data_IF_732710437251
#
_entry.id   IF_732710437251
#
_cell.length_a   1.000
_cell.length_b   1.000
_cell.length_c   1.000
_cell.angle_alpha   90.00
_cell.angle_beta   90.00
_cell.angle_gamma   90.00
#
_symmetry.space_group_name_H-M   'P 1'
#
loop_
_entity.id
_entity.type
_entity.pdbx_description
1 polymer ?
#
# COMPACT_ATOMS: atom_id res chain seq x y z
N UNK A 1 -7.71 -1.79 -26.78
CA UNK A 1 -6.85 -2.29 -26.70
C UNK A 1 -5.77 -2.16 -25.31
N UNK A 2 -6.21 -3.27 -24.46
CA UNK A 2 -5.31 -3.14 -23.25
C UNK A 2 -3.57 -3.40 -23.20
N UNK A 3 -2.70 -2.73 -23.44
CA UNK A 3 -1.31 -2.30 -22.98
C UNK A 3 -0.74 -3.80 -22.41
N UNK A 4 -0.07 -4.52 -22.35
CA UNK A 4 0.36 -5.79 -21.68
C UNK A 4 1.35 -4.79 -20.80
N UNK A 5 1.63 -5.06 -19.56
CA UNK A 5 2.79 -4.69 -18.79
C UNK A 5 4.18 -5.02 -19.66
N UNK A 6 5.00 -3.81 -19.76
CA UNK A 6 6.53 -4.00 -20.04
C UNK A 6 7.00 -5.05 -18.90
N UNK A 7 7.29 -6.23 -19.68
CA UNK A 7 8.07 -7.30 -18.85
C UNK A 7 9.63 -7.25 -18.68
N UNK A 8 10.10 -7.35 -17.84
CA UNK A 8 11.63 -7.20 -17.82
C UNK A 8 11.97 -8.68 -17.40
N UNK A 9 12.83 -9.43 -18.16
CA UNK A 9 13.24 -11.00 -17.71
C UNK A 9 14.77 -11.14 -17.20
N UNK A 10 15.14 -12.05 -16.11
CA UNK A 10 16.49 -11.76 -15.46
C UNK A 10 16.64 -13.32 -14.79
N UNK A 11 17.54 -14.00 -15.21
CA UNK A 11 17.82 -15.18 -14.52
C UNK A 11 17.11 -15.32 -13.37
N UNK A 12 15.65 -16.40 -12.86
CA UNK A 12 15.13 -16.44 -11.41
C UNK A 12 14.19 -15.10 -11.05
N UNK A 13 14.14 -14.09 -11.88
CA UNK A 13 13.38 -13.15 -11.50
C UNK A 13 12.71 -12.48 -13.07
N UNK A 14 11.38 -12.33 -12.57
CA UNK A 14 10.32 -11.10 -13.60
C UNK A 14 9.84 -10.42 -13.18
N UNK A 15 10.41 -9.12 -14.00
CA UNK A 15 9.83 -7.66 -13.41
C UNK A 15 8.93 -6.79 -14.07
N UNK A 16 7.70 -7.07 -13.66
CA UNK A 16 6.16 -6.74 -14.52
C UNK A 16 5.66 -4.90 -13.68
N UNK A 17 6.23 -4.23 -14.75
CA UNK A 17 5.94 -2.51 -14.89
C UNK A 17 4.57 -2.11 -15.02
N UNK A 18 4.23 -1.42 -14.06
CA UNK A 18 2.45 -1.24 -14.00
C UNK A 18 2.17 -0.16 -14.86
N UNK A 19 1.81 0.34 -15.85
CA UNK A 19 1.91 1.63 -16.51
C UNK A 19 0.42 1.79 -16.35
N UNK A 20 0.12 3.48 -16.23
CA UNK A 20 -1.14 4.01 -15.76
C UNK A 20 -2.34 3.50 -16.86
N UNK A 21 -2.41 2.80 -17.73
CA UNK A 21 -3.40 1.90 -18.42
C UNK A 21 -3.40 0.62 -18.05
N UNK A 22 -2.77 -0.29 -16.91
CA UNK A 22 -3.31 -1.30 -16.35
C UNK A 22 -3.61 -0.93 -14.73
N UNK A 23 -3.10 0.10 -14.56
CA UNK A 23 -3.78 0.80 -13.10
C UNK A 23 -4.97 1.01 -13.31
N UNK A 24 -5.53 1.73 -14.24
CA UNK A 24 -6.84 2.26 -14.40
C UNK A 24 -7.89 0.62 -14.90
N UNK A 25 -7.33 -0.24 -15.18
CA UNK A 25 -8.41 -1.34 -15.62
C UNK A 25 -8.39 -2.75 -14.39
N UNK A 26 -7.23 -2.41 -13.76
CA UNK A 26 -7.29 -3.25 -12.43
C UNK A 26 -7.02 -2.68 -11.18
N UNK A 27 -8.00 -1.97 -10.76
CA UNK A 27 -8.63 -1.67 -9.72
C UNK A 27 -7.55 -1.72 -8.60
N UNK A 28 -7.30 -3.13 -8.00
CA UNK A 28 -6.25 -3.40 -7.13
C UNK A 28 -4.92 -4.28 -7.17
N UNK A 29 -4.21 -4.16 -6.44
CA UNK A 29 -3.14 -5.42 -6.53
C UNK A 29 -3.59 -6.78 -6.49
N UNK A 30 -4.65 -7.32 -6.14
CA UNK A 30 -5.07 -8.36 -6.15
C UNK A 30 -5.33 -9.25 -7.66
N UNK A 31 -6.28 -8.34 -8.22
CA UNK A 31 -6.62 -8.41 -9.67
C UNK A 31 -5.07 -8.27 -10.81
N UNK A 32 -4.33 -7.49 -10.14
CA UNK A 32 -3.08 -7.20 -10.80
C UNK A 32 -2.45 -8.71 -11.03
N UNK A 33 -2.36 -8.95 -9.79
CA UNK A 33 -1.77 -10.72 -9.34
C UNK A 33 -2.30 -11.74 -9.96
N UNK A 34 -3.61 -11.52 -10.24
CA UNK A 34 -4.51 -12.98 -10.63
C UNK A 34 -4.01 -12.54 -12.43
N UNK A 35 -3.95 -11.19 -13.05
CA UNK A 35 -3.92 -11.19 -14.34
C UNK A 35 -2.65 -11.72 -14.56
N UNK A 36 -1.34 -11.55 -14.20
CA UNK A 36 0.23 -12.15 -13.98
C UNK A 36 0.34 -13.61 -14.63
N UNK A 37 0.43 -14.40 -15.24
CA UNK A 37 1.02 -15.27 -15.92
C UNK A 37 2.23 -16.11 -14.78
N UNK A 38 1.57 -17.68 -14.24
CA UNK A 38 2.31 -17.91 -13.90
C UNK A 38 1.77 -18.02 -11.99
N UNK A 39 1.16 -16.67 -12.04
CA UNK A 39 0.56 -16.59 -10.95
C UNK A 39 -0.98 -16.93 -10.05
N UNK A 40 -1.68 -17.69 -9.03
CA UNK A 40 -2.47 -18.55 -8.62
C UNK A 40 -2.84 -18.15 -7.49
N UNK A 41 -3.64 -17.30 -6.87
CA UNK A 41 -4.67 -17.19 -5.81
C UNK A 41 -5.72 -18.07 -5.78
N UNK A 42 -5.59 -18.72 -4.90
CA UNK A 42 -6.47 -19.73 -4.13
C UNK A 42 -7.64 -19.16 -3.25
N UNK A 43 -8.88 -19.66 -3.16
CA UNK A 43 -9.64 -19.09 -2.10
C UNK A 43 -9.14 -18.77 -0.52
N UNK A 44 -8.85 -19.81 -0.35
CA UNK A 44 -8.01 -19.70 1.09
C UNK A 44 -6.83 -18.79 1.38
N UNK A 45 -6.16 -17.90 0.40
CA UNK A 45 -5.22 -16.96 0.00
C UNK A 45 -4.02 -17.58 0.06
N UNK A 46 -3.55 -18.73 -0.43
CA UNK A 46 -2.73 -19.79 -0.59
C UNK A 46 -2.40 -18.95 -2.05
N UNK A 47 -0.72 -18.75 -2.35
CA UNK A 47 -0.22 -18.43 -3.45
C UNK A 47 0.78 -19.03 -4.09
N UNK A 48 0.36 -19.69 -5.07
CA UNK A 48 1.38 -20.25 -6.12
C UNK A 48 1.45 -19.64 -7.02
N UNK A 49 3.34 -19.63 -7.25
CA UNK A 49 4.36 -18.76 -8.07
C UNK A 49 5.00 -20.08 -9.09
N UNK A 50 4.36 -19.88 -10.31
CA UNK A 50 4.72 -21.34 -11.45
C UNK A 50 4.59 -22.25 -10.69
N UNK A 51 3.24 -22.98 -10.19
CA UNK A 51 3.23 -24.04 -9.62
C UNK A 51 3.89 -24.47 -8.73
N UNK A 52 4.19 -23.54 -8.05
CA UNK A 52 4.82 -23.87 -6.17
C UNK A 52 4.43 -23.35 -5.38
N UNK A 53 3.83 -24.26 -4.29
CA UNK A 53 2.70 -23.51 -3.12
C UNK A 53 3.49 -22.70 -2.38
N UNK A 54 2.96 -20.99 -1.53
CA UNK A 54 3.59 -20.80 -0.04
C UNK A 54 4.10 -19.67 -0.81
N UNK A 55 4.20 -18.94 -1.96
CA UNK A 55 4.59 -17.79 -1.96
C UNK A 55 4.67 -16.72 -1.13
N UNK A 56 5.88 -16.21 -0.86
CA UNK A 56 6.01 -15.08 0.53
C UNK A 56 5.92 -13.89 -0.69
N UNK A 57 4.81 -13.00 -0.10
CA UNK A 57 4.83 -11.54 -0.33
C UNK A 57 5.28 -10.45 0.56
N UNK A 58 6.01 -9.63 -0.36
CA UNK A 58 7.14 -8.53 0.28
C UNK A 58 6.14 -7.32 -0.30
N UNK A 59 6.11 -6.09 0.52
CA UNK A 59 5.98 -5.28 0.16
C UNK A 59 6.99 -4.13 0.70
N UNK A 60 7.48 -3.39 -1.08
CA UNK A 60 8.79 -2.79 -0.98
C UNK A 60 10.32 -3.62 0.13
N UNK A 61 10.44 -4.62 -0.23
CA UNK A 61 11.38 -5.87 0.06
C UNK A 61 11.12 -5.98 1.41
N UNK A 62 9.99 -5.61 2.17
CA UNK A 62 9.71 -6.22 3.58
C UNK A 62 8.58 -7.16 4.06
N UNK A 63 8.91 -8.37 4.37
CA UNK A 63 7.91 -9.66 4.65
C UNK A 63 6.64 -8.98 5.05
N UNK A 64 5.29 -9.10 4.43
CA UNK A 64 4.09 -8.44 5.18
C UNK A 64 3.61 -9.61 6.30
N UNK A 65 4.23 -11.19 6.52
CA UNK A 65 4.15 -11.47 7.74
C UNK A 65 2.31 -12.41 7.76
N UNK A 66 1.69 -11.94 6.52
CA UNK A 66 0.27 -11.96 6.42
C UNK A 66 0.24 -13.43 6.05
N UNK A 67 -0.63 -14.35 6.09
CA UNK A 67 -1.54 -15.64 5.37
C UNK A 67 -2.94 -15.82 5.14
N UNK A 68 -3.38 -16.57 4.28
CA UNK A 68 -4.60 -16.54 4.20
C UNK A 68 -5.85 -15.61 3.67
N UNK A 69 -6.62 -15.23 4.18
CA UNK A 69 -7.89 -14.22 4.06
C UNK A 69 -7.44 -12.94 4.23
N UNK A 70 -6.10 -12.89 5.49
CA UNK A 70 -5.82 -11.61 5.21
C UNK A 70 -4.89 -10.64 4.83
N UNK A 71 -4.24 -11.38 4.00
CA UNK A 71 -3.37 -11.32 2.92
C UNK A 71 -3.88 -11.10 1.72
N UNK A 72 -5.31 -11.56 1.60
CA UNK A 72 -6.10 -11.31 0.67
C UNK A 72 -6.95 -10.27 0.52
N UNK A 73 -6.53 -9.60 2.05
CA UNK A 73 -7.76 -8.47 1.98
C UNK A 73 -6.48 -7.32 1.83
N UNK A 74 -5.83 -7.26 2.39
CA UNK A 74 -4.35 -6.52 2.36
C UNK A 74 -4.22 -6.21 0.54
N UNK A 75 -3.94 -7.73 -0.33
CA UNK A 75 -4.04 -6.80 -1.77
C UNK A 75 -5.22 -6.57 -2.27
N UNK A 76 -6.51 -6.87 -1.97
CA UNK A 76 -7.48 -6.27 -2.45
C UNK A 76 -7.53 -4.83 -1.57
N UNK A 77 -7.07 -3.99 -0.99
CA UNK A 77 -7.31 -2.89 -0.15
C UNK A 77 -5.91 -1.94 -0.84
N UNK A 78 -5.15 -2.55 -1.59
CA UNK A 78 -3.59 -1.80 -1.77
C UNK A 78 -4.54 -1.62 -3.71
N UNK A 79 -4.40 -0.25 -3.85
CA UNK A 79 -4.58 0.25 -4.97
C UNK A 79 -3.48 0.19 -6.07
N UNK A 80 -4.01 -0.05 -7.16
CA UNK A 80 -3.21 -1.13 -8.13
C UNK A 80 -2.33 0.77 -8.65
N UNK A 81 -3.22 1.96 -8.37
CA UNK A 81 -2.39 2.80 -8.64
C UNK A 81 -1.38 3.55 -8.06
N UNK A 82 -1.06 3.06 -6.94
CA UNK A 82 0.52 2.97 -6.06
C UNK A 82 0.61 2.25 -6.28
N UNK A 83 1.00 1.17 -7.27
CA UNK A 83 2.53 0.31 -7.08
C UNK A 83 3.08 0.61 -8.77
N UNK A 84 4.13 0.34 -8.60
CA UNK A 84 4.94 1.11 -9.54
C UNK A 84 5.32 -0.36 -10.51
N UNK A 85 5.56 -1.47 -9.56
CA UNK A 85 6.00 -2.54 -10.19
C UNK A 85 5.97 -3.82 -9.56
N UNK A 86 5.91 -4.63 -10.05
CA UNK A 86 5.71 -6.33 -9.23
C UNK A 86 6.47 -6.92 -9.72
N UNK A 87 7.96 -7.86 -9.00
CA UNK A 87 8.78 -8.51 -8.97
C UNK A 87 8.65 -10.10 -8.68
N UNK A 88 8.50 -10.84 -9.74
CA UNK A 88 8.31 -12.49 -9.84
C UNK A 88 9.56 -13.12 -9.47
N UNK A 89 10.13 -13.26 -8.44
CA UNK A 89 11.46 -14.51 -7.96
C UNK A 89 10.83 -15.29 -7.56
N UNK A 90 11.48 -16.23 -8.83
CA UNK A 90 11.37 -17.98 -8.73
C UNK A 90 12.51 -19.05 -8.15
N UNK A 91 13.45 -17.87 -8.11
CA UNK A 91 15.11 -18.56 -7.53
C UNK A 91 15.61 -17.39 -6.18
N UNK A 92 14.47 -17.30 -5.35
CA UNK A 92 15.36 -16.49 -4.23
C UNK A 92 16.87 -16.97 -3.65
N UNK A 93 17.44 -15.72 -3.70
CA UNK A 93 18.97 -15.72 -3.06
C UNK A 93 18.64 -16.52 -1.49
N UNK A 94 19.70 -16.83 -0.78
CA UNK A 94 19.95 -16.94 0.58
C UNK A 94 19.96 -16.00 1.47
N UNK A 95 19.72 -15.00 1.32
CA UNK A 95 19.19 -13.85 1.74
C UNK A 95 17.58 -13.40 1.86
N UNK A 96 16.70 -14.70 1.40
CA UNK A 96 15.43 -14.65 1.58
C UNK A 96 14.69 -15.89 1.96
N UNK A 97 15.68 -17.31 2.05
CA UNK A 97 15.45 -18.53 2.04
C UNK A 97 15.75 -19.02 3.43
N UNK A 98 14.76 -18.15 4.28
CA UNK A 98 14.67 -18.52 5.89
C UNK A 98 13.18 -19.35 5.64
N UNK A 99 12.35 -19.28 4.85
CA UNK A 99 10.99 -20.06 4.55
C UNK A 99 10.76 -21.26 3.28
N UNK A 100 11.86 -21.58 3.36
CA UNK A 100 11.69 -22.41 2.40
C UNK A 100 11.62 -21.94 0.92
N UNK A 101 11.60 -23.12 -0.34
CA UNK A 101 12.10 -23.35 -1.75
C UNK A 101 10.71 -22.52 -2.56
N UNK A 102 9.68 -21.43 -1.59
CA UNK A 102 8.51 -21.06 -2.34
C UNK A 102 9.11 -19.77 -3.19
N UNK A 103 8.55 -19.44 -4.08
CA UNK A 103 9.41 -18.37 -4.57
C UNK A 103 8.66 -17.02 -4.12
N UNK A 104 9.08 -15.64 -4.53
CA UNK A 104 8.71 -14.25 -3.81
C UNK A 104 7.80 -13.52 -4.83
N UNK A 105 7.15 -12.85 -4.51
CA UNK A 105 6.18 -11.96 -4.74
C UNK A 105 6.39 -10.54 -4.18
N UNK A 106 7.37 -9.74 -4.92
CA UNK A 106 8.07 -8.40 -4.20
C UNK A 106 7.20 -7.22 -4.65
N UNK A 107 6.20 -6.86 -4.22
CA UNK A 107 5.23 -5.58 -4.76
C UNK A 107 5.71 -4.13 -4.34
N UNK A 108 6.37 -3.73 -5.41
CA UNK A 108 6.73 -1.95 -5.10
C UNK A 108 6.03 -1.09 -5.08
N UNK A 109 5.85 -0.17 -4.46
CA UNK A 109 4.98 0.59 -4.29
C UNK A 109 6.20 2.03 -5.24
N UNK A 110 5.18 3.05 -5.90
CA UNK A 110 5.50 4.25 -6.51
C UNK A 110 6.18 4.69 -5.41
N UNK A 111 7.32 5.34 -5.35
CA UNK A 111 8.00 6.50 -4.52
C UNK A 111 7.64 7.39 -4.63
N UNK A 112 6.70 8.16 -4.60
CA UNK A 112 5.90 9.31 -4.08
C UNK A 112 6.89 10.19 -3.43
N UNK A 113 8.04 10.78 -4.11
CA UNK A 113 8.43 11.98 -3.62
C UNK A 113 7.62 12.87 -3.92
N UNK A 114 6.25 12.93 -2.86
CA UNK A 114 5.92 14.36 -3.06
C UNK A 114 6.68 15.45 -2.10
N UNK A 115 7.61 16.05 -2.57
CA UNK A 115 7.78 17.14 -2.47
C UNK A 115 6.72 17.91 -2.00
N UNK A 116 6.39 18.54 -0.71
CA UNK A 116 5.04 19.74 -0.68
C UNK A 116 4.93 20.07 0.77
N UNK A 117 4.20 21.20 0.95
CA UNK A 117 3.36 21.26 1.70
C UNK A 117 1.96 21.11 2.12
N UNK A 118 1.16 20.32 2.76
CA UNK A 118 0.02 20.30 3.01
C UNK A 118 -0.67 21.15 4.32
N UNK A 119 -1.37 22.07 4.30
CA UNK A 119 -1.66 22.41 5.45
C UNK A 119 -3.15 22.25 5.38
N UNK A 120 -3.83 21.49 6.51
CA UNK A 120 -5.39 21.31 6.94
C UNK A 120 -5.78 21.95 8.15
N UNK A 121 -7.06 23.03 7.44
CA UNK A 121 -7.93 23.79 8.52
C UNK A 121 -9.09 23.40 8.58
N UNK A 122 -9.23 22.95 10.48
CA UNK A 122 -10.87 22.20 10.24
C UNK A 122 -11.17 23.16 11.53
N UNK A 123 -12.47 23.89 11.36
CA UNK A 123 -13.07 24.85 12.59
C UNK A 123 -14.33 23.81 12.39
N UNK A 124 -15.15 24.12 13.53
CA UNK A 124 -16.42 23.51 13.89
C UNK A 124 -17.34 24.35 15.13
N UNK A 125 -18.01 24.86 14.69
CA UNK A 125 -19.27 25.46 16.19
C UNK A 125 -20.26 24.99 16.01
N UNK A 126 -20.58 24.64 17.18
CA UNK A 126 -21.88 23.60 17.98
C UNK A 126 -22.54 24.73 18.53
N UNK A 127 -23.84 25.36 18.15
CA UNK A 127 -24.87 25.99 18.95
C UNK A 127 -25.73 25.32 19.72
N UNK A 128 -25.43 24.65 20.45
CA UNK A 128 -26.51 23.67 21.32
C UNK A 128 -26.98 25.01 22.59
N UNK A 129 -27.19 24.33 24.18
CA UNK A 129 -27.49 25.32 24.88
C UNK A 129 -26.43 25.91 25.58
N UNK A 130 -25.20 25.28 24.75
CA UNK A 130 -23.46 26.17 25.30
C UNK A 130 -23.02 26.36 23.72
N UNK A 131 -22.53 27.22 23.25
CA UNK A 131 -21.64 27.53 22.08
C UNK A 131 -20.51 26.56 22.20
N UNK A 132 -20.22 25.70 21.76
CA UNK A 132 -18.78 24.87 22.11
C UNK A 132 -18.28 25.37 20.18
N UNK A 133 -16.40 25.31 20.48
CA UNK A 133 -15.89 25.77 19.08
C UNK A 133 -14.71 24.70 19.64
N UNK A 134 -14.34 24.57 18.28
CA UNK A 134 -12.86 23.56 17.99
C UNK A 134 -12.40 24.17 16.63
N UNK A 135 -11.13 24.43 17.11
CA UNK A 135 -10.72 24.74 15.89
C UNK A 135 -8.97 23.83 15.62
N UNK A 136 -8.75 23.04 14.69
CA UNK A 136 -7.81 22.42 14.36
C UNK A 136 -6.63 23.00 13.60
N UNK A 137 -5.85 23.00 12.94
CA UNK A 137 -4.63 23.24 12.01
C UNK A 137 -3.80 22.11 11.71
N UNK A 138 -2.93 21.61 10.74
CA UNK A 138 -1.83 20.46 10.66
C UNK A 138 -0.98 21.17 9.56
N UNK A 139 -0.17 21.28 9.67
CA UNK A 139 1.17 21.10 8.93
C UNK A 139 1.39 20.11 8.95
N UNK A 140 2.16 19.49 7.20
CA UNK A 140 2.63 18.64 6.91
C UNK A 140 3.80 19.20 6.25
N UNK A 141 4.88 19.16 6.18
CA UNK A 141 5.62 19.71 5.00
C UNK A 141 6.60 18.26 5.11
N UNK A 142 7.00 17.82 3.85
CA UNK A 142 8.08 16.97 3.41
C UNK A 142 8.58 17.56 2.09
N UNK A 143 10.00 17.15 2.60
CA UNK A 143 11.25 17.52 1.74
C UNK A 143 11.93 16.37 1.19
N UNK A 144 13.08 16.28 0.46
CA UNK A 144 14.04 14.92 0.33
C UNK A 144 14.42 14.57 1.59
N UNK A 145 14.43 15.40 2.25
CA UNK A 145 15.20 15.17 3.84
C UNK A 145 14.76 15.20 5.37
N UNK A 146 13.55 15.67 4.97
CA UNK A 146 13.41 15.87 6.35
C UNK A 146 11.51 16.14 6.04
N UNK A 147 10.62 15.29 7.23
CA UNK A 147 9.67 15.25 7.12
C UNK A 147 8.93 16.11 8.85
N UNK A 148 8.46 17.10 8.21
CA UNK A 148 7.77 17.85 9.66
C UNK A 148 6.45 17.69 9.32
N UNK A 149 6.06 17.61 10.48
CA UNK A 149 4.48 17.75 11.34
C UNK A 149 4.26 17.94 12.34
N UNK A 150 3.37 18.96 12.32
CA UNK A 150 3.09 20.12 13.40
C UNK A 150 1.69 19.97 13.15
N UNK A 151 1.01 19.51 14.58
CA UNK A 151 -0.72 20.09 14.86
C UNK A 151 -0.75 20.63 15.50
N UNK A 152 -1.95 21.28 15.94
CA UNK A 152 -2.31 22.66 17.02
C UNK A 152 -3.99 22.27 16.88
N UNK A 153 -4.35 21.87 17.90
CA UNK A 153 -5.47 22.14 17.94
C UNK A 153 -6.00 22.65 19.61
N UNK A 154 -7.23 23.70 19.25
CA UNK A 154 -8.01 24.37 20.21
C UNK A 154 -9.59 24.09 20.52
N UNK A 155 -9.78 23.65 21.40
CA UNK A 155 -11.78 23.58 21.94
C UNK A 155 -11.80 24.57 23.24
N UNK A 156 -12.69 25.00 22.97
CA UNK A 156 -13.62 26.18 24.16
C UNK A 156 -14.99 25.45 24.03
N UNK A 157 -14.76 24.50 25.64
CA UNK A 157 -16.09 24.11 26.26
C UNK A 157 -16.72 25.25 27.56
N UNK A 158 -17.75 25.97 27.34
CA UNK A 158 -18.36 26.87 28.69
C UNK A 158 -19.45 25.34 29.24
N UNK A 159 -18.42 25.27 29.88
CA UNK A 159 -19.51 24.44 31.41
C UNK A 159 -19.80 25.32 32.84
N UNK A 160 -20.62 25.55 33.00
CA UNK A 160 -21.07 25.85 34.38
C UNK A 160 -21.21 24.70 35.05
N UNK A 161 -20.37 24.51 36.17
CA UNK A 161 -20.60 23.86 37.69
C UNK A 161 -21.66 24.70 38.21
N UNK A 162 -22.84 23.94 37.99
CA UNK A 162 -24.21 24.30 39.10
C UNK A 162 -23.95 23.97 40.04
N UNK A 163 -23.13 24.31 41.42
CA UNK A 163 -23.67 24.59 42.87
C UNK A 163 -24.72 24.00 43.44
#
# INVERSE_FOLDING_TARGET
MAKLPTVEMKPGKMTYRLDASITQSQGNVYDVLTSLPGVVIQNDGTIFLNGQNGANILMDGKPTYLSGQDLVNLLKSTPASITDKIDLITQPSARYDASGNSGIIDIRTKKILRRGMNLSVNGSYDQGKYGEGFASTTLNLRTNKFNFYLSYSYSRKNDYDDL
#
